data_IF_475210664598
#
_entry.id   IF_475210664598
#
_cell.length_a   1.000
_cell.length_b   1.000
_cell.length_c   1.000
_cell.angle_alpha   90.00
_cell.angle_beta   90.00
_cell.angle_gamma   90.00
#
_symmetry.space_group_name_H-M   'P 1'
#
loop_
_entity.id
_entity.type
_entity.pdbx_description
1 polymer ?
#
# COMPACT_ATOMS: atom_id res chain seq x y z
N UNK A 1 -51.92 18.49 37.24
CA UNK A 1 -51.56 17.63 36.60
C UNK A 1 -50.78 18.57 35.54
N UNK A 2 -49.25 17.13 36.02
CA UNK A 2 -47.65 18.25 35.38
C UNK A 2 -47.74 17.32 33.99
N UNK A 3 -47.40 18.11 33.11
CA UNK A 3 -46.80 17.83 31.71
C UNK A 3 -45.84 17.63 31.78
N UNK A 4 -44.92 16.58 31.62
CA UNK A 4 -43.30 16.60 31.68
C UNK A 4 -43.00 16.28 29.89
N UNK A 5 -42.52 17.37 29.51
CA UNK A 5 -42.23 17.38 28.08
C UNK A 5 -40.87 16.66 28.01
N UNK A 6 -40.57 15.38 27.55
CA UNK A 6 -39.19 15.01 27.28
C UNK A 6 -38.75 15.75 25.89
N UNK A 7 -37.67 16.65 26.07
CA UNK A 7 -36.62 17.10 25.16
C UNK A 7 -35.63 15.82 24.47
N UNK A 8 -36.14 15.32 22.97
CA UNK A 8 -35.43 14.59 22.59
C UNK A 8 -34.01 15.04 21.74
N UNK A 9 -33.01 15.26 22.20
CA UNK A 9 -31.45 15.41 21.42
C UNK A 9 -31.02 14.38 20.28
N UNK A 10 -31.85 14.88 19.28
CA UNK A 10 -31.30 13.80 18.04
C UNK A 10 -29.73 14.51 17.82
N UNK A 11 -28.67 13.04 18.12
CA UNK A 11 -27.09 13.65 17.90
C UNK A 11 -27.11 13.50 16.09
N UNK A 12 -27.03 14.11 15.62
CA UNK A 12 -26.98 13.76 14.00
C UNK A 12 -25.49 13.22 13.73
N UNK A 13 -24.99 12.32 14.08
CA UNK A 13 -23.62 11.37 13.54
C UNK A 13 -23.51 12.41 11.81
N UNK A 14 -22.56 12.83 11.46
CA UNK A 14 -21.82 13.31 10.21
C UNK A 14 -21.47 11.82 9.63
N UNK A 15 -21.66 11.39 8.87
CA UNK A 15 -20.75 10.15 8.23
C UNK A 15 -20.15 11.55 6.95
N UNK A 16 -18.83 11.52 7.60
CA UNK A 16 -17.95 11.92 6.18
C UNK A 16 -18.04 11.02 5.19
N UNK A 17 -18.27 10.89 4.54
CA UNK A 17 -17.82 10.24 3.22
C UNK A 17 -16.95 10.52 2.53
N UNK A 18 -15.68 10.09 2.60
CA UNK A 18 -14.42 10.45 1.83
C UNK A 18 -15.07 9.27 0.09
N UNK A 19 -14.58 10.47 -0.56
CA UNK A 19 -14.44 9.91 -1.76
C UNK A 19 -13.53 9.44 -1.83
N UNK A 20 -13.69 8.18 -2.83
CA UNK A 20 -12.42 7.33 -3.27
C UNK A 20 -11.27 8.38 -3.84
N UNK A 21 -9.92 7.96 -3.38
CA UNK A 21 -8.46 8.87 -4.09
C UNK A 21 -8.74 8.36 -5.43
N UNK A 22 -7.66 8.75 -6.16
CA UNK A 22 -6.78 7.90 -7.69
C UNK A 22 -6.23 7.22 -6.64
N UNK A 23 -5.89 6.09 -7.61
CA UNK A 23 -5.52 4.61 -7.11
C UNK A 23 -3.88 5.10 -7.39
N UNK A 24 -3.11 4.92 -6.90
CA UNK A 24 -1.77 4.93 -6.37
C UNK A 24 -1.70 6.59 -6.44
N UNK A 25 -1.99 7.48 -6.18
CA UNK A 25 -2.15 9.11 -5.63
C UNK A 25 -1.72 8.97 -4.21
N UNK A 26 -0.94 10.34 -3.79
CA UNK A 26 -0.01 10.31 -2.67
C UNK A 26 -1.12 9.87 -1.61
N UNK A 27 -2.17 10.60 -1.32
CA UNK A 27 -3.59 10.74 -0.62
C UNK A 27 -4.13 9.49 -0.39
N UNK A 28 -4.22 8.45 -1.99
CA UNK A 28 -4.17 7.22 -1.64
C UNK A 28 -3.15 6.14 -0.78
N UNK A 29 -2.06 6.70 -1.38
CA UNK A 29 -0.91 6.13 -0.86
C UNK A 29 -0.48 5.88 1.07
N UNK A 30 -1.49 7.28 1.45
CA UNK A 30 -1.44 7.62 3.02
C UNK A 30 -2.18 6.67 3.53
N UNK A 31 -3.72 6.24 3.11
CA UNK A 31 -4.27 4.73 3.34
C UNK A 31 -3.99 3.71 2.93
N UNK A 32 -3.07 3.72 2.21
CA UNK A 32 -2.58 2.13 1.94
C UNK A 32 -1.74 2.10 3.15
N UNK A 33 -1.07 3.40 3.65
CA UNK A 33 0.24 3.02 4.64
C UNK A 33 -0.94 2.59 5.97
N UNK A 34 -1.93 3.16 6.28
CA UNK A 34 -2.81 3.40 6.78
C UNK A 34 -3.78 1.21 6.91
N UNK A 35 -3.87 1.23 6.32
CA UNK A 35 -4.36 -0.12 5.77
C UNK A 35 -3.21 -1.42 5.86
N UNK A 36 -1.60 -1.28 5.57
CA UNK A 36 -0.98 -1.73 5.62
C UNK A 36 -0.68 -1.43 7.57
N UNK A 37 -0.35 -0.79 8.36
CA UNK A 37 -0.16 -0.85 9.73
C UNK A 37 -1.79 -1.66 10.30
N UNK A 38 -2.71 -1.89 9.92
CA UNK A 38 -4.02 -2.45 10.14
C UNK A 38 -3.57 -4.22 9.98
N UNK A 39 -3.28 -4.59 8.74
CA UNK A 39 -3.21 -5.59 7.93
C UNK A 39 -2.23 -6.81 7.39
N UNK A 40 -0.99 -6.13 7.66
CA UNK A 40 -0.04 -6.80 6.75
C UNK A 40 1.80 -6.50 8.20
N UNK A 41 1.38 -6.05 8.98
CA UNK A 41 2.32 -5.90 10.48
C UNK A 41 3.16 -7.12 10.44
N UNK A 42 2.59 -7.91 10.76
CA UNK A 42 3.12 -9.25 11.00
C UNK A 42 3.42 -10.31 9.80
N UNK A 43 2.95 -10.70 8.71
CA UNK A 43 3.23 -10.94 7.64
C UNK A 43 4.30 -10.52 6.70
N UNK A 44 4.62 -8.84 6.89
CA UNK A 44 5.85 -8.44 6.42
C UNK A 44 6.73 -8.22 7.25
N UNK A 45 6.91 -8.67 8.78
CA UNK A 45 7.68 -8.68 9.47
C UNK A 45 9.51 -9.30 9.04
N UNK A 46 9.36 -10.28 9.32
CA UNK A 46 10.48 -10.87 8.57
C UNK A 46 11.35 -9.84 6.89
N UNK A 47 10.26 -9.71 6.54
CA UNK A 47 11.00 -8.51 5.45
C UNK A 47 11.63 -7.37 5.92
N UNK A 48 11.34 -6.92 6.81
CA UNK A 48 10.91 -5.64 7.05
C UNK A 48 12.54 -5.36 7.94
N UNK A 49 12.47 -6.65 8.99
CA UNK A 49 13.90 -6.74 9.49
C UNK A 49 14.66 -6.50 8.48
N UNK A 50 14.85 -8.14 7.43
CA UNK A 50 15.87 -8.54 6.36
C UNK A 50 16.95 -7.67 5.64
N UNK A 51 18.42 -7.44 5.90
CA UNK A 51 19.31 -6.61 5.25
C UNK A 51 18.95 -5.22 5.32
N UNK A 52 17.98 -4.47 5.95
CA UNK A 52 17.64 -2.89 6.12
C UNK A 52 19.13 -2.47 6.18
N UNK A 53 19.13 -1.28 5.73
CA UNK A 53 20.31 -0.39 5.55
C UNK A 53 20.16 0.32 7.00
N UNK A 54 21.27 0.13 7.90
CA UNK A 54 21.39 0.68 9.10
C UNK A 54 21.12 2.16 9.80
N UNK A 55 22.08 2.56 8.71
CA UNK A 55 21.88 4.49 8.81
C UNK A 55 20.44 4.70 8.34
N UNK A 56 20.03 4.26 7.19
CA UNK A 56 18.12 4.26 6.79
C UNK A 56 17.38 4.19 7.92
N UNK A 57 17.09 3.16 8.17
CA UNK A 57 16.54 2.28 9.19
C UNK A 57 14.85 1.80 8.86
N UNK A 58 14.81 2.06 7.62
CA UNK A 58 13.50 1.42 6.79
C UNK A 58 13.80 0.80 5.93
N UNK A 59 13.08 0.50 5.19
CA UNK A 59 12.78 -0.12 3.92
C UNK A 59 11.84 0.95 3.05
N UNK A 60 11.80 1.01 1.70
CA UNK A 60 11.06 1.93 0.95
C UNK A 60 10.44 1.36 -0.07
N UNK A 61 9.34 1.36 -0.46
CA UNK A 61 9.04 0.58 -1.63
C UNK A 61 8.23 1.87 -2.75
N UNK A 62 9.18 1.62 -4.20
CA UNK A 62 7.91 2.67 -4.99
C UNK A 62 7.13 2.38 -5.85
N UNK A 63 6.28 2.66 -6.44
CA UNK A 63 5.31 1.90 -7.24
C UNK A 63 4.40 3.64 -8.28
N UNK A 64 3.87 3.15 -9.38
CA UNK A 64 3.20 4.06 -10.06
C UNK A 64 2.37 2.95 -11.31
N UNK A 65 1.81 4.07 -12.06
CA UNK A 65 0.79 3.44 -13.09
C UNK A 65 1.77 3.63 -14.28
N UNK A 66 2.04 3.30 -15.33
CA UNK A 66 2.61 3.15 -16.14
C UNK A 66 1.94 3.91 -17.35
N UNK A 67 0.23 3.48 -17.57
CA UNK A 67 -0.38 4.21 -18.01
C UNK A 67 -1.01 5.66 -17.94
N UNK A 68 -0.60 6.19 -16.49
CA UNK A 68 -0.89 7.92 -15.97
C UNK A 68 0.73 8.76 -16.48
N UNK A 69 0.46 9.36 -17.24
CA UNK A 69 1.54 10.67 -17.72
C UNK A 69 1.46 12.28 -17.06
N UNK A 70 2.28 12.55 -16.89
CA UNK A 70 3.54 11.84 -16.65
C UNK A 70 3.51 10.97 -15.26
N UNK A 71 4.36 9.97 -15.32
CA UNK A 71 4.47 8.71 -14.70
C UNK A 71 4.77 9.83 -13.32
N UNK A 72 3.98 9.26 -12.22
CA UNK A 72 3.97 9.81 -10.73
C UNK A 72 3.79 8.96 -9.80
N UNK A 73 5.63 8.64 -9.27
CA UNK A 73 5.90 7.69 -8.30
C UNK A 73 5.36 8.01 -6.73
N UNK A 74 4.97 6.98 -6.08
CA UNK A 74 4.61 7.08 -4.35
C UNK A 74 5.04 5.87 -4.16
N UNK A 75 5.37 6.15 -2.69
CA UNK A 75 6.45 4.73 -2.24
C UNK A 75 5.74 5.40 -0.82
N UNK A 76 5.71 3.43 0.06
CA UNK A 76 5.43 3.72 1.55
C UNK A 76 7.23 3.32 1.57
N UNK A 77 7.20 3.94 3.39
CA UNK A 77 8.13 3.56 4.31
C UNK A 77 8.14 2.43 5.42
N UNK A 78 8.36 1.05 5.48
CA UNK A 78 8.29 0.44 6.42
C UNK A 78 9.34 0.28 7.60
N UNK A 79 9.32 0.38 8.76
CA UNK A 79 10.35 0.25 9.77
C UNK A 79 10.03 -1.02 10.32
N UNK A 80 11.16 -2.09 10.69
CA UNK A 80 10.81 -2.85 11.68
C UNK A 80 10.77 -2.28 12.97
N UNK A 81 9.78 -2.71 14.20
CA UNK A 81 9.74 -2.08 14.95
C UNK A 81 8.71 -3.44 16.04
N UNK A 82 9.56 -3.79 17.20
CA UNK A 82 8.86 -4.95 17.65
C UNK A 82 8.56 -6.04 17.35
N UNK A 83 8.69 -6.92 16.63
CA UNK A 83 8.40 -8.00 15.48
C UNK A 83 7.44 -7.24 14.37
N UNK A 84 7.01 -6.16 14.37
CA UNK A 84 6.33 -6.13 12.90
C UNK A 84 7.05 -4.62 11.94
N UNK A 85 6.19 -4.89 10.97
CA UNK A 85 6.64 -4.05 9.73
C UNK A 85 5.69 -2.71 9.77
N UNK A 86 5.88 -1.81 10.39
CA UNK A 86 5.20 -0.59 10.57
C UNK A 86 5.64 0.44 9.70
N UNK A 87 4.85 0.62 8.77
CA UNK A 87 4.80 1.76 7.65
C UNK A 87 4.25 3.10 8.64
N UNK A 88 5.66 3.72 8.33
CA UNK A 88 5.76 5.30 9.45
C UNK A 88 5.38 6.13 8.21
N UNK A 89 5.36 6.11 6.51
CA UNK A 89 4.96 6.89 5.51
C UNK A 89 4.42 6.43 4.61
N UNK A 90 3.66 6.82 4.09
CA UNK A 90 2.98 6.71 2.61
C UNK A 90 2.69 8.24 2.19
N UNK A 91 2.58 8.15 0.82
CA UNK A 91 2.78 9.20 -0.07
C UNK A 91 3.58 9.53 -1.40
N UNK A 92 4.16 10.62 -1.85
CA UNK A 92 4.91 10.82 -2.95
C UNK A 92 5.93 10.61 -2.30
N UNK A 93 6.34 10.16 -3.56
CA UNK A 93 8.05 9.48 -3.41
C UNK A 93 8.93 10.67 -3.11
N UNK A 94 10.06 10.60 -2.25
CA UNK A 94 10.86 10.80 -2.02
C UNK A 94 12.23 10.32 -1.60
N UNK A 95 12.59 9.08 -1.35
CA UNK A 95 13.46 8.41 -1.55
C UNK A 95 14.24 8.27 -2.93
N UNK A 96 15.30 8.40 -2.90
CA UNK A 96 16.05 8.81 -4.01
C UNK A 96 16.82 6.92 -4.39
N UNK A 97 17.00 6.18 -3.14
CA UNK A 97 17.50 4.83 -3.37
C UNK A 97 16.56 4.02 -2.89
N UNK A 98 15.21 3.70 -3.49
CA UNK A 98 14.34 2.75 -2.71
C UNK A 98 14.54 1.16 -2.66
N UNK A 99 14.88 0.62 -2.15
CA UNK A 99 14.31 -0.65 -2.14
C UNK A 99 14.13 -1.68 -3.05
N UNK A 100 12.71 -1.52 -3.20
CA UNK A 100 11.78 -1.64 -4.82
C UNK A 100 11.57 -0.34 -5.21
N UNK A 101 11.52 -0.71 -6.56
CA UNK A 101 10.75 0.13 -7.65
C UNK A 101 9.66 -0.45 -8.58
N UNK A 102 8.34 -0.59 -8.93
CA UNK A 102 7.75 -0.88 -9.52
C UNK A 102 7.18 -0.30 -10.13
N UNK A 103 6.69 -1.04 -11.03
CA UNK A 103 5.31 -0.53 -12.34
C UNK A 103 4.79 -1.32 -13.10
N UNK A 104 4.09 -1.02 -13.65
CA UNK A 104 2.82 -1.74 -14.51
C UNK A 104 1.75 -1.15 -15.14
N UNK A 105 1.22 -1.51 -16.04
CA UNK A 105 0.12 -0.93 -16.81
C UNK A 105 -1.56 -1.05 -15.81
N UNK A 106 -2.56 -0.60 -15.81
CA UNK A 106 -3.31 -0.63 -14.88
C UNK A 106 -4.03 -2.16 -15.05
N UNK A 107 -4.43 -2.46 -16.00
CA UNK A 107 -4.79 -4.33 -16.51
C UNK A 107 -3.79 -4.95 -15.23
N UNK A 108 -2.50 -4.66 -15.68
CA UNK A 108 -1.53 -5.77 -14.91
C UNK A 108 -1.65 -5.54 -13.18
N UNK A 109 -1.73 -4.59 -13.04
CA UNK A 109 -1.77 -3.74 -11.62
C UNK A 109 -3.01 -4.15 -11.19
N UNK A 110 -4.41 -4.76 -11.79
CA UNK A 110 -5.81 -4.76 -11.05
C UNK A 110 -5.64 -5.98 -10.75
N UNK A 111 -4.64 -7.13 -12.19
CA UNK A 111 -4.77 -8.31 -11.92
C UNK A 111 -3.95 -8.88 -10.75
N UNK A 112 -3.01 -8.27 -10.68
CA UNK A 112 -2.30 -8.40 -9.39
C UNK A 112 -2.79 -8.60 -7.90
N UNK A 113 -3.35 -7.27 -8.32
CA UNK A 113 -4.37 -6.33 -7.11
C UNK A 113 -5.24 -7.87 -6.89
N UNK A 114 -5.91 -8.75 -7.50
CA UNK A 114 -6.52 -9.51 -7.46
C UNK A 114 -5.97 -11.05 -7.04
N UNK A 115 -4.77 -11.21 -7.08
CA UNK A 115 -4.23 -12.38 -6.77
C UNK A 115 -3.97 -13.17 -7.44
N UNK A 116 -3.94 -12.55 -8.96
CA UNK A 116 -3.61 -13.31 -10.12
C UNK A 116 -2.13 -13.67 -11.05
N UNK A 117 -1.70 -14.70 -10.17
CA UNK A 117 -0.28 -14.67 -9.40
C UNK A 117 0.86 -15.84 -11.30
N UNK A 118 -0.29 -16.18 -11.35
CA UNK A 118 -0.47 -17.32 -12.21
C UNK A 118 0.75 -18.53 -11.44
N UNK A 119 1.07 -19.62 -12.03
CA UNK A 119 1.61 -21.04 -11.04
C UNK A 119 2.72 -20.60 -10.11
N UNK A 120 2.33 -20.79 -8.79
CA UNK A 120 3.88 -20.42 -7.87
C UNK A 120 4.20 -18.96 -7.57
N UNK A 121 2.97 -18.22 -8.33
CA UNK A 121 3.71 -17.16 -8.88
C UNK A 121 4.78 -15.92 -9.68
N UNK A 122 5.06 -17.27 -10.54
CA UNK A 122 6.33 -16.85 -11.92
C UNK A 122 5.17 -16.10 -12.71
N UNK A 123 4.15 -15.89 -12.43
CA UNK A 123 3.45 -14.55 -13.26
C UNK A 123 4.06 -13.24 -13.12
N UNK A 124 3.96 -12.80 -11.68
CA UNK A 124 4.17 -11.48 -11.20
C UNK A 124 4.98 -10.67 -11.79
N UNK A 125 6.51 -11.53 -12.09
CA UNK A 125 7.59 -10.66 -12.38
C UNK A 125 7.33 -10.16 -14.05
N UNK A 126 6.48 -11.12 -14.88
CA UNK A 126 6.02 -10.85 -16.26
C UNK A 126 4.70 -9.95 -16.14
N UNK A 127 4.42 -9.37 -15.29
CA UNK A 127 3.15 -8.46 -15.05
C UNK A 127 3.56 -7.30 -15.05
N UNK A 128 4.90 -7.21 -14.31
CA UNK A 128 5.35 -5.74 -13.76
C UNK A 128 6.90 -5.63 -14.46
N UNK A 129 7.31 -4.75 -14.41
CA UNK A 129 8.95 -4.04 -14.29
C UNK A 129 9.25 -3.99 -12.73
N UNK A 130 10.06 -4.77 -12.15
CA UNK A 130 10.71 -4.71 -11.04
C UNK A 130 12.06 -4.18 -10.71
N UNK A 131 12.42 -3.22 -10.19
CA UNK A 131 13.85 -3.13 -9.42
C UNK A 131 13.73 -2.78 -8.28
N UNK A 132 15.43 -3.53 -8.02
CA UNK A 132 15.71 -4.19 -6.65
C UNK A 132 16.41 -5.21 -6.74
N UNK A 133 16.49 -6.07 -5.02
CA UNK A 133 17.00 -7.35 -4.98
C UNK A 133 15.73 -8.34 -5.71
N UNK A 134 16.26 -9.13 -6.62
CA UNK A 134 14.65 -10.27 -6.83
C UNK A 134 15.06 -11.31 -6.48
N UNK A 135 16.41 -11.71 -5.71
CA UNK A 135 16.65 -12.72 -4.66
C UNK A 135 15.73 -12.52 -3.35
N UNK A 136 15.37 -11.17 -2.63
CA UNK A 136 14.89 -10.49 -1.91
C UNK A 136 13.62 -11.13 -1.77
N UNK A 137 12.91 -10.48 -3.01
CA UNK A 137 11.41 -10.53 -3.13
C UNK A 137 11.11 -11.90 -3.82
N UNK A 138 11.60 -13.02 -4.19
CA UNK A 138 11.86 -13.88 -4.33
C UNK A 138 11.66 -15.40 -2.53
N UNK A 139 12.42 -14.54 -1.77
CA UNK A 139 12.65 -15.09 -0.64
C UNK A 139 11.49 -14.97 -0.30
N UNK A 140 10.82 -14.09 0.01
CA UNK A 140 9.99 -13.33 0.80
C UNK A 140 8.75 -13.33 -0.41
N UNK A 141 8.44 -14.07 -1.21
CA UNK A 141 7.33 -14.53 -1.76
C UNK A 141 5.76 -14.02 -1.85
N UNK A 142 5.75 -14.89 -0.16
CA UNK A 142 4.35 -14.63 0.15
C UNK A 142 3.95 -13.78 0.63
N UNK A 143 4.72 -12.64 1.53
CA UNK A 143 5.18 -10.80 2.21
C UNK A 143 4.18 -10.03 0.84
N UNK A 144 5.48 -10.34 -0.53
CA UNK A 144 5.25 -9.79 -1.63
C UNK A 144 4.02 -9.87 -2.37
N UNK A 145 2.82 -11.01 -2.30
CA UNK A 145 1.89 -11.30 -2.78
C UNK A 145 0.91 -10.18 -1.96
N UNK A 146 1.60 -10.55 -0.54
CA UNK A 146 -0.09 -9.86 0.17
C UNK A 146 0.38 -8.69 0.52
N UNK A 147 1.40 -7.71 -0.01
CA UNK A 147 1.82 -6.76 -0.72
C UNK A 147 0.56 -6.02 -1.55
N UNK A 148 0.60 -6.84 -2.89
CA UNK A 148 0.09 -6.77 -4.21
C UNK A 148 -1.04 -7.13 -3.76
N UNK A 149 -1.57 -7.81 -3.16
CA UNK A 149 -2.96 -8.05 -3.07
C UNK A 149 -3.53 -6.48 -2.17
N UNK A 150 -2.57 -6.31 -1.41
CA UNK A 150 -3.20 -4.94 -0.65
C UNK A 150 -3.61 -4.06 -1.16
N UNK A 151 -2.69 -3.49 -2.23
CA UNK A 151 -2.63 -2.55 -3.67
C UNK A 151 -4.60 -2.44 -3.66
N UNK A 152 -5.16 -3.58 -3.90
CA UNK A 152 -6.63 -3.22 -4.17
C UNK A 152 -7.84 -3.53 -2.91
N UNK A 153 -7.08 -3.26 -2.33
CA UNK A 153 -7.78 -3.37 -0.67
C UNK A 153 -8.11 -1.69 -0.01
N UNK A 154 -7.68 -1.01 -0.44
CA UNK A 154 -8.03 0.96 -0.27
C UNK A 154 -8.82 1.04 -1.10
N UNK A 155 -10.01 1.31 -1.07
CA UNK A 155 -10.70 2.03 -2.46
C UNK A 155 -9.95 3.29 -3.32
N UNK A 156 -10.35 3.05 -4.08
CA UNK A 156 -10.09 3.97 -4.83
C UNK A 156 -10.85 3.98 -6.71
N UNK A 157 -10.51 5.09 -7.14
CA UNK A 157 -10.92 5.06 -8.44
C UNK A 157 -9.76 5.59 -9.73
N UNK A 158 -10.69 5.11 -10.98
CA UNK A 158 -9.45 4.72 -11.76
C UNK A 158 -8.56 5.62 -12.28
N UNK A 159 -9.00 7.13 -11.79
CA UNK A 159 -8.03 8.11 -12.65
C UNK A 159 -6.65 8.74 -11.95
N UNK A 160 -6.08 8.96 -12.61
CA UNK A 160 -4.26 8.91 -12.56
C UNK A 160 -4.23 10.56 -11.62
N UNK A 161 -3.39 9.74 -10.71
CA UNK A 161 -2.75 10.75 -10.15
C UNK A 161 -2.40 12.12 -10.16
#
# INVERSE_FOLDING_TARGET
MNKLAVLGTVLSLSFSSFAAEPWMSPKWTEQFCEYWNKNMQTVMAEWAEYNVNKQKGYKTIQFYREDCKPPKKVEVRIKYENGKAVCIYGGEAKDPNPEFVMHATDENWKSLAKGEFGFMGMGIMKKMTFQGSKVEAMKFMEPFKSFLIGLGKVPHTDACP
#
